data_IF_248657165337
#
_entry.id   IF_248657165337
#
_cell.length_a   1.000
_cell.length_b   1.000
_cell.length_c   1.000
_cell.angle_alpha   90.00
_cell.angle_beta   90.00
_cell.angle_gamma   90.00
#
_symmetry.space_group_name_H-M   'P 1'
#
loop_
_entity.id
_entity.type
_entity.pdbx_description
1 polymer ?
#
# COMPACT_ATOMS: atom_id res chain seq x y z
N UNK A 1 -10.40 42.97 2.88
CA UNK A 1 -9.28 43.08 3.25
C UNK A 1 -8.70 41.78 3.61
N UNK A 2 -8.99 40.47 3.11
CA UNK A 2 -8.60 39.65 3.36
C UNK A 2 -8.15 38.70 2.29
N UNK A 3 -7.76 39.29 0.89
CA UNK A 3 -6.93 38.69 0.15
C UNK A 3 -5.51 38.97 0.00
N UNK A 4 -5.30 39.77 0.64
CA UNK A 4 -3.97 40.47 0.59
C UNK A 4 -3.09 39.33 1.56
N UNK A 5 -3.36 38.76 2.40
CA UNK A 5 -2.83 37.95 3.38
C UNK A 5 -2.03 36.42 3.08
N UNK A 6 -2.58 36.28 2.08
CA UNK A 6 -2.07 34.85 1.23
C UNK A 6 -0.53 34.98 0.54
N UNK A 7 -0.60 35.97 0.06
CA UNK A 7 0.75 36.47 -1.13
C UNK A 7 2.33 36.87 -0.27
N UNK A 8 2.30 36.97 1.05
CA UNK A 8 3.21 37.83 1.65
C UNK A 8 3.56 36.58 2.59
N UNK A 9 3.24 35.32 2.48
CA UNK A 9 4.08 34.30 2.73
C UNK A 9 4.95 33.47 1.88
N UNK A 10 4.75 33.76 0.80
CA UNK A 10 5.42 33.29 -0.12
C UNK A 10 7.26 34.15 -0.62
N UNK A 11 7.19 35.04 -0.33
CA UNK A 11 8.12 36.12 -0.42
C UNK A 11 9.14 36.05 0.49
N UNK A 12 9.03 35.18 1.67
CA UNK A 12 10.28 35.17 2.90
C UNK A 12 10.99 33.84 3.08
N UNK A 13 10.10 33.02 2.12
CA UNK A 13 10.87 31.85 1.50
C UNK A 13 12.25 31.69 0.62
N UNK A 14 12.07 32.98 -0.69
CA UNK A 14 12.77 33.09 -1.87
C UNK A 14 13.66 33.89 -1.04
N UNK A 15 13.93 34.33 0.43
CA UNK A 15 15.75 35.03 0.53
C UNK A 15 16.42 34.30 1.77
N UNK A 16 15.89 33.04 2.05
CA UNK A 16 17.25 32.23 2.44
C UNK A 16 17.73 30.96 1.68
N UNK A 17 17.70 30.84 0.45
CA UNK A 17 18.19 30.44 -0.58
C UNK A 17 19.36 31.16 -1.65
N UNK A 18 19.46 32.18 -1.17
CA UNK A 18 20.21 33.29 -1.93
C UNK A 18 22.07 32.85 -1.60
N UNK A 19 22.31 32.06 -0.98
CA UNK A 19 24.15 32.32 -1.47
C UNK A 19 24.36 30.83 -2.17
N UNK A 20 24.84 30.82 -2.74
CA UNK A 20 25.61 29.72 -3.59
C UNK A 20 25.39 28.87 -4.91
N UNK A 21 24.38 29.38 -5.67
CA UNK A 21 24.11 28.97 -7.00
C UNK A 21 24.36 29.55 -8.05
N UNK A 22 24.99 29.83 -9.17
CA UNK A 22 25.14 30.77 -10.24
C UNK A 22 23.60 31.29 -10.92
N UNK A 23 23.13 32.29 -10.98
CA UNK A 23 21.98 32.34 -11.74
C UNK A 23 21.94 31.74 -12.89
N UNK A 24 22.23 31.23 -13.77
CA UNK A 24 22.77 30.80 -15.20
C UNK A 24 22.88 29.25 -15.69
N UNK A 25 22.29 28.59 -15.02
CA UNK A 25 22.19 26.92 -15.57
C UNK A 25 20.67 26.38 -15.39
N UNK A 26 20.12 26.99 -14.80
CA UNK A 26 18.83 26.72 -14.92
C UNK A 26 17.57 27.13 -15.78
N UNK A 27 16.90 26.35 -16.24
CA UNK A 27 15.74 27.10 -17.26
C UNK A 27 14.22 27.11 -16.81
N UNK A 28 13.99 28.41 -15.56
CA UNK A 28 13.06 28.61 -14.87
C UNK A 28 11.76 28.01 -15.24
N UNK A 29 11.65 28.81 -16.74
CA UNK A 29 10.41 29.08 -17.42
C UNK A 29 9.94 27.68 -17.62
N UNK A 30 10.88 26.63 -17.90
CA UNK A 30 10.88 25.47 -18.02
C UNK A 30 9.86 24.89 -16.78
N UNK A 31 10.91 25.30 -15.67
CA UNK A 31 10.35 24.26 -14.63
C UNK A 31 9.11 24.72 -13.98
N UNK A 32 8.37 25.64 -14.25
CA UNK A 32 7.71 26.85 -13.93
C UNK A 32 6.39 26.27 -15.36
N UNK A 33 6.39 25.88 -16.41
CA UNK A 33 5.86 25.04 -17.16
C UNK A 33 5.11 24.00 -16.82
N UNK A 34 6.31 23.30 -16.47
CA UNK A 34 5.81 21.56 -16.10
C UNK A 34 5.35 21.55 -14.79
N UNK A 35 5.51 22.47 -13.70
CA UNK A 35 4.47 22.97 -12.57
C UNK A 35 3.21 23.42 -12.99
N UNK A 36 2.87 24.20 -13.99
CA UNK A 36 1.36 24.50 -14.10
C UNK A 36 0.82 23.20 -14.63
N UNK A 37 1.58 22.82 -15.64
CA UNK A 37 1.19 21.48 -16.27
C UNK A 37 0.69 20.41 -15.63
N UNK A 38 1.69 20.18 -14.55
CA UNK A 38 0.89 19.07 -13.41
C UNK A 38 0.12 19.63 -12.55
N UNK A 39 -0.33 20.91 -12.17
CA UNK A 39 -1.49 21.29 -11.30
C UNK A 39 -2.47 21.03 -12.30
N UNK A 40 -2.91 21.44 -13.46
CA UNK A 40 -3.82 21.74 -14.66
C UNK A 40 -4.09 19.95 -15.14
N UNK A 41 -3.11 19.44 -14.95
CA UNK A 41 -3.33 17.61 -14.77
C UNK A 41 -4.23 16.59 -13.74
N UNK A 42 -3.41 17.40 -12.76
CA UNK A 42 -4.46 17.12 -11.41
C UNK A 42 -5.47 17.75 -11.17
N UNK A 43 -5.81 19.06 -11.71
CA UNK A 43 -7.21 19.21 -11.66
C UNK A 43 -7.94 18.65 -12.67
N UNK A 44 -7.52 17.90 -14.09
CA UNK A 44 -8.73 17.54 -14.91
C UNK A 44 -8.90 16.31 -14.14
N UNK A 45 -8.07 15.62 -13.93
CA UNK A 45 -8.49 14.04 -13.00
C UNK A 45 -9.49 14.53 -12.16
N UNK A 46 -9.12 15.24 -10.58
CA UNK A 46 -9.87 15.55 -10.27
C UNK A 46 -11.32 15.72 -10.88
N UNK A 47 -11.71 16.33 -11.56
CA UNK A 47 -13.24 16.71 -12.18
C UNK A 47 -13.67 15.93 -12.82
N UNK A 48 -12.65 14.99 -13.50
CA UNK A 48 -13.13 13.80 -14.19
C UNK A 48 -14.08 12.45 -13.08
N UNK A 49 -13.42 12.85 -12.14
CA UNK A 49 -13.87 11.20 -10.94
C UNK A 49 -15.20 11.98 -10.00
N UNK A 50 -14.58 13.45 -10.32
CA UNK A 50 -16.51 14.17 -9.63
C UNK A 50 -17.66 13.50 -10.68
N UNK A 51 -17.63 13.77 -11.81
CA UNK A 51 -18.13 13.59 -12.94
C UNK A 51 -18.67 12.51 -12.53
N UNK A 52 -17.59 11.32 -12.81
CA UNK A 52 -18.54 9.66 -12.73
C UNK A 52 -19.24 9.58 -11.45
N UNK A 53 -19.05 10.03 -10.39
CA UNK A 53 -19.60 10.19 -9.21
C UNK A 53 -21.16 10.54 -9.15
N UNK A 54 -21.78 10.93 -10.08
CA UNK A 54 -22.96 11.49 -10.07
C UNK A 54 -24.20 10.83 -11.29
N UNK A 55 -24.08 9.72 -11.43
CA UNK A 55 -24.69 8.68 -12.17
C UNK A 55 -24.62 7.35 -11.97
N UNK A 56 -24.86 6.70 -10.79
CA UNK A 56 -25.47 5.43 -10.91
C UNK A 56 -26.38 5.46 -9.33
N UNK A 57 -27.73 5.64 -9.94
CA UNK A 57 -29.23 5.65 -9.14
C UNK A 57 -30.03 4.31 -9.54
N UNK A 58 -30.89 3.75 -8.58
CA UNK A 58 -31.29 2.52 -8.98
C UNK A 58 -31.07 1.03 -10.18
N UNK A 59 -30.84 -0.13 -9.20
CA UNK A 59 -32.10 -0.94 -9.32
C UNK A 59 -31.20 -2.39 -7.94
N UNK A 60 -32.32 -2.53 -7.19
CA UNK A 60 -31.81 -3.56 -5.90
C UNK A 60 -32.97 -4.80 -6.49
N UNK A 61 -32.16 -6.11 -6.84
CA UNK A 61 -32.52 -7.39 -7.11
C UNK A 61 -31.97 -8.12 -5.76
N UNK A 62 -32.54 -9.17 -5.61
CA UNK A 62 -32.91 -10.01 -3.82
C UNK A 62 -31.86 -11.12 -4.19
N UNK A 63 -30.71 -11.49 -2.93
CA UNK A 63 -30.39 -12.65 -3.60
C UNK A 63 -30.95 -14.20 -3.07
N UNK A 64 -30.28 -14.85 -3.80
CA UNK A 64 -31.14 -16.28 -4.04
C UNK A 64 -30.58 -17.13 -2.84
N UNK A 65 -31.46 -17.80 -2.01
CA UNK A 65 -30.91 -18.89 -0.51
C UNK A 65 -29.74 -19.64 -0.46
N UNK A 66 -29.24 -19.54 0.68
CA UNK A 66 -28.31 -20.29 0.94
C UNK A 66 -29.15 -22.16 0.93
N UNK A 67 -27.65 -22.88 0.02
CA UNK A 67 -28.20 -24.32 -0.10
C UNK A 67 -27.54 -24.85 1.34
N UNK A 68 -27.98 -25.16 2.56
CA UNK A 68 -27.48 -26.76 3.35
C UNK A 68 -26.71 -27.17 2.65
N UNK A 69 -25.38 -27.44 2.83
CA UNK A 69 -25.07 -29.29 2.78
C UNK A 69 -24.04 -30.05 3.86
N UNK A 70 -24.58 -30.78 4.35
CA UNK A 70 -24.27 -32.17 5.18
C UNK A 70 -22.83 -32.12 4.73
N UNK A 71 -22.21 -32.30 6.56
CA UNK A 71 -20.56 -33.22 6.51
C UNK A 71 -20.83 -34.79 5.80
N UNK A 72 -19.74 -34.83 5.42
CA UNK A 72 -19.53 -36.49 4.52
C UNK A 72 -17.54 -35.84 5.60
N UNK A 73 -17.20 -37.07 5.95
CA UNK A 73 -16.14 -37.33 6.44
C UNK A 73 -14.95 -38.21 5.46
N UNK A 74 -13.83 -37.77 5.04
CA UNK A 74 -12.50 -37.99 5.03
C UNK A 74 -12.42 -38.86 4.01
N UNK A 75 -11.75 -38.00 3.21
CA UNK A 75 -9.99 -38.38 2.35
C UNK A 75 -9.93 -37.34 1.50
N UNK A 76 -8.54 -36.90 1.43
CA UNK A 76 -7.55 -35.88 0.55
C UNK A 76 -8.03 -34.99 0.01
N UNK A 77 -8.27 -34.17 1.28
CA UNK A 77 -8.37 -32.02 1.65
C UNK A 77 -6.84 -31.58 1.27
N UNK A 78 -6.31 -31.34 0.25
CA UNK A 78 -4.99 -30.77 0.67
C UNK A 78 -4.91 -29.66 1.78
N UNK A 79 -3.87 -29.70 2.94
CA UNK A 79 -3.58 -29.14 3.69
C UNK A 79 -3.89 -27.47 3.53
N UNK A 80 -4.35 -26.50 4.02
CA UNK A 80 -4.47 -24.93 3.44
C UNK A 80 -2.58 -24.80 3.02
N UNK A 81 -1.58 -25.13 3.67
CA UNK A 81 -0.11 -24.76 3.23
C UNK A 81 0.06 -25.52 1.83
N UNK A 82 -0.25 -27.10 1.26
CA UNK A 82 -0.12 -27.50 0.22
C UNK A 82 -1.19 -26.67 -0.90
N UNK A 83 -2.35 -26.23 -0.45
CA UNK A 83 -3.04 -25.25 -1.35
C UNK A 83 -2.45 -23.73 -1.71
N UNK A 84 -1.88 -23.10 -1.05
CA UNK A 84 -1.18 -21.74 -0.98
C UNK A 84 -0.08 -22.22 -2.08
N UNK A 85 0.63 -23.35 -1.71
CA UNK A 85 1.81 -23.85 -2.68
C UNK A 85 1.30 -23.59 -3.67
N UNK A 86 0.05 -25.13 -3.82
CA UNK A 86 -0.27 -24.71 -5.41
C UNK A 86 -0.68 -24.01 -6.40
N UNK A 87 -0.99 -23.00 -5.57
CA UNK A 87 -1.05 -21.51 -6.09
C UNK A 87 0.05 -20.86 -6.39
N UNK A 88 1.19 -21.33 -6.40
CA UNK A 88 2.53 -20.37 -6.13
C UNK A 88 3.01 -19.85 -5.29
N UNK A 89 2.16 -19.75 -4.09
CA UNK A 89 2.25 -18.86 -2.46
C UNK A 89 3.69 -19.49 -2.19
N UNK A 90 4.46 -18.97 -1.55
CA UNK A 90 5.12 -19.04 -0.87
C UNK A 90 5.47 -18.50 0.63
N UNK A 91 6.02 -18.79 1.82
CA UNK A 91 6.51 -18.15 2.84
C UNK A 91 7.34 -17.23 2.85
N UNK A 92 7.51 -15.64 3.09
CA UNK A 92 8.51 -15.11 2.77
C UNK A 92 9.44 -14.95 3.65
N UNK A 93 9.68 -15.86 5.10
CA UNK A 93 10.18 -16.44 6.08
C UNK A 93 11.01 -17.66 5.65
N UNK A 94 10.58 -17.99 4.48
CA UNK A 94 11.06 -19.31 4.22
C UNK A 94 12.45 -19.04 3.00
N UNK A 95 11.88 -17.79 2.11
CA UNK A 95 12.75 -17.18 1.27
C UNK A 95 13.99 -16.60 1.60
N UNK A 96 13.73 -15.11 3.19
CA UNK A 96 14.62 -14.49 3.95
C UNK A 96 13.95 -14.59 5.03
N UNK A 97 14.60 -15.33 6.01
CA UNK A 97 13.85 -15.68 7.80
C UNK A 97 14.48 -14.13 7.98
N UNK A 98 15.41 -12.94 7.59
CA UNK A 98 15.93 -12.05 8.22
C UNK A 98 14.69 -10.94 7.99
N UNK A 99 13.78 -10.84 6.77
CA UNK A 99 12.43 -9.97 6.68
C UNK A 99 11.48 -10.33 8.55
N UNK A 100 11.29 -9.02 9.05
CA UNK A 100 10.03 -9.01 9.89
C UNK A 100 8.47 -9.29 9.21
N UNK A 101 7.89 -10.08 10.30
CA UNK A 101 6.43 -10.51 9.95
C UNK A 101 5.30 -9.85 10.95
N UNK A 102 4.89 -9.47 10.64
CA UNK A 102 3.96 -8.69 11.63
C UNK A 102 2.69 -8.70 11.03
N UNK A 103 1.67 -9.87 10.76
CA UNK A 103 0.38 -9.36 9.63
C UNK A 103 -0.35 -8.53 11.03
N UNK A 104 -1.17 -7.48 10.38
CA UNK A 104 -2.05 -6.61 11.20
C UNK A 104 -3.20 -7.39 11.28
N UNK A 105 -3.18 -7.62 9.84
CA UNK A 105 -4.71 -8.23 10.18
C UNK A 105 -4.92 -9.85 11.10
N UNK A 106 -4.08 -10.42 11.40
CA UNK A 106 -3.54 -11.35 12.00
C UNK A 106 -4.09 -11.01 13.74
N UNK A 107 -3.74 -9.83 14.02
CA UNK A 107 -4.00 -9.20 15.45
C UNK A 107 -5.09 -8.06 15.26
N UNK A 108 -5.79 -7.57 16.98
CA UNK A 108 -6.63 -6.53 16.74
C UNK A 108 -6.43 -4.78 16.44
N UNK A 109 -4.84 -5.31 16.48
CA UNK A 109 -4.38 -3.61 15.69
C UNK A 109 -4.44 -3.59 14.41
N UNK A 110 -5.51 -3.58 13.49
CA UNK A 110 -6.19 -3.23 12.48
C UNK A 110 -7.10 -2.03 12.70
N UNK A 111 -7.88 -1.51 11.66
CA UNK A 111 -9.07 -0.67 11.56
C UNK A 111 -10.10 -1.50 12.39
N UNK A 112 -10.45 -2.98 11.83
CA UNK A 112 -11.47 -3.47 12.32
C UNK A 112 -11.32 -3.98 13.67
N UNK A 113 -10.85 -3.17 14.50
CA UNK A 113 -10.27 -3.58 16.06
C UNK A 113 -10.60 -5.69 15.97
N UNK A 114 -10.39 -6.39 15.42
CA UNK A 114 -10.19 -7.38 15.60
C UNK A 114 -9.78 -8.40 14.69
N UNK A 115 -8.87 -9.79 14.46
CA UNK A 115 -8.32 -10.08 14.00
C UNK A 115 -9.04 -10.71 12.90
N UNK A 116 -8.84 -11.09 11.50
CA UNK A 116 -9.42 -11.79 10.45
C UNK A 116 -8.82 -12.80 9.95
N UNK A 117 -6.80 -13.19 10.32
CA UNK A 117 -6.64 -14.31 9.73
C UNK A 117 -6.19 -15.31 11.17
N UNK A 118 -6.06 -16.26 10.61
CA UNK A 118 -5.54 -17.47 11.49
C UNK A 118 -4.01 -17.64 11.73
N UNK A 119 -3.89 -17.20 11.03
CA UNK A 119 -2.05 -17.53 10.39
C UNK A 119 -1.27 -16.15 10.57
N UNK A 120 -0.45 -15.95 11.07
CA UNK A 120 0.58 -15.13 10.87
C UNK A 120 1.61 -15.21 10.26
N UNK A 121 1.34 -16.31 9.36
CA UNK A 121 2.82 -16.36 8.37
C UNK A 121 2.09 -15.59 6.69
N UNK A 122 3.38 -15.15 6.23
CA UNK A 122 3.35 -14.08 5.27
C UNK A 122 3.62 -15.10 3.83
N UNK A 123 2.47 -14.72 3.56
CA UNK A 123 2.03 -15.59 1.54
C UNK A 123 2.30 -14.59 0.63
N UNK A 124 3.06 -14.93 -0.21
CA UNK A 124 2.64 -13.94 -1.46
C UNK A 124 3.61 -15.05 -2.79
N UNK A 125 3.35 -14.86 -3.88
CA UNK A 125 3.63 -14.88 -5.17
C UNK A 125 5.48 -15.40 -4.91
N UNK A 126 5.75 -16.63 -5.62
CA UNK A 126 7.28 -16.62 -5.26
C UNK A 126 8.26 -15.57 -5.71
N UNK A 127 7.58 -14.96 -6.95
CA UNK A 127 8.50 -13.80 -7.72
C UNK A 127 8.46 -12.20 -6.70
N UNK A 128 7.59 -12.10 -6.41
CA UNK A 128 7.23 -11.32 -5.29
C UNK A 128 7.89 -10.94 -3.64
N UNK A 129 7.80 -12.51 -3.81
CA UNK A 129 9.13 -12.85 -2.35
C UNK A 129 10.72 -12.58 -2.47
N UNK A 130 11.48 -13.09 -3.91
CA UNK A 130 12.35 -13.01 -4.31
C UNK A 130 12.71 -11.77 -4.52
N UNK A 131 11.72 -10.47 -4.91
CA UNK A 131 11.67 -9.51 -5.32
C UNK A 131 12.07 -8.71 -3.67
N UNK A 132 11.16 -9.20 -2.84
CA UNK A 132 11.68 -8.55 -1.06
C UNK A 132 12.72 -9.07 -0.49
N UNK A 133 13.55 -10.38 -0.74
CA UNK A 133 14.80 -10.32 -0.40
C UNK A 133 15.65 -9.60 -1.06
N UNK A 134 15.35 -9.28 -2.10
CA UNK A 134 15.92 -8.20 -2.75
C UNK A 134 16.20 -6.50 -2.21
N UNK A 135 15.06 -6.50 -1.73
CA UNK A 135 14.82 -4.76 -1.38
C UNK A 135 15.27 -5.00 0.70
N UNK A 136 15.21 -6.17 0.93
CA UNK A 136 16.23 -6.41 2.57
C UNK A 136 17.49 -6.14 2.34
N UNK A 137 17.85 -7.33 1.42
CA UNK A 137 19.22 -6.85 1.02
C UNK A 137 19.88 -5.48 1.01
N UNK A 138 19.18 -4.34 0.19
CA UNK A 138 19.59 -3.31 0.03
C UNK A 138 19.42 -2.46 1.30
N UNK A 139 18.20 -2.54 2.07
CA UNK A 139 17.97 -1.90 3.52
C UNK A 139 18.85 -2.70 3.95
N UNK A 140 19.72 -3.53 4.22
CA UNK A 140 20.29 -3.77 5.50
C UNK A 140 22.07 -3.25 5.36
N UNK A 141 22.36 -3.10 4.10
CA UNK A 141 23.80 -1.91 3.80
C UNK A 141 23.62 -0.79 4.10
N UNK A 142 22.23 -0.40 4.49
CA UNK A 142 22.25 0.98 5.11
C UNK A 142 21.35 1.17 7.18
N UNK A 143 21.47 -0.16 7.49
CA UNK A 143 21.44 -0.77 8.86
C UNK A 143 20.19 -0.80 9.02
N UNK A 144 19.38 -1.05 7.90
CA UNK A 144 17.72 -0.91 7.99
C UNK A 144 17.24 -2.24 7.95
N UNK A 145 16.00 -2.60 7.95
CA UNK A 145 15.12 -4.36 7.51
C UNK A 145 13.63 -3.59 7.16
N UNK A 146 13.04 -4.63 6.81
CA UNK A 146 11.99 -4.44 6.85
C UNK A 146 10.77 -5.39 7.56
N UNK A 147 9.72 -5.19 7.85
CA UNK A 147 8.52 -5.29 8.39
C UNK A 147 7.63 -5.61 7.55
N UNK A 148 6.39 -6.90 7.48
CA UNK A 148 5.67 -6.93 6.45
C UNK A 148 4.33 -6.73 7.61
N UNK A 149 3.46 -6.10 7.22
CA UNK A 149 2.50 -5.84 7.69
C UNK A 149 0.66 -6.64 7.21
N UNK A 150 0.90 -6.99 5.59
CA UNK A 150 0.04 -7.34 5.16
C UNK A 150 0.75 -8.36 3.69
N UNK A 151 0.45 -9.26 3.26
CA UNK A 151 0.85 -9.74 2.12
C UNK A 151 -0.57 -10.42 1.05
N UNK A 152 -0.57 -11.88 0.71
CA UNK A 152 -1.64 -12.84 0.60
C UNK A 152 -2.32 -12.40 1.61
N UNK A 153 -3.57 -12.19 0.96
CA UNK A 153 -5.26 -11.82 1.56
C UNK A 153 -6.30 -12.49 1.13
N UNK A 154 -7.05 -13.59 1.67
CA UNK A 154 -8.20 -14.25 0.91
C UNK A 154 -9.20 -13.28 0.86
N UNK A 155 -10.08 -13.19 -0.59
CA UNK A 155 -10.62 -12.75 -1.16
C UNK A 155 -11.87 -12.45 0.06
N UNK A 156 -12.35 -13.35 0.96
CA UNK A 156 -13.31 -13.36 2.15
C UNK A 156 -13.02 -12.25 2.69
N UNK A 157 -11.65 -12.56 3.20
CA UNK A 157 -11.34 -11.17 4.07
C UNK A 157 -11.29 -9.65 3.79
N UNK A 158 -11.29 -9.67 2.40
CA UNK A 158 -10.95 -8.25 1.82
C UNK A 158 -12.65 -7.83 1.88
N UNK A 159 -13.63 -8.92 1.56
CA UNK A 159 -14.83 -8.51 1.86
C UNK A 159 -15.23 -8.16 3.00
N UNK A 160 -15.00 -8.69 4.17
CA UNK A 160 -14.99 -8.66 5.58
C UNK A 160 -14.13 -7.08 5.91
N UNK A 161 -13.16 -6.63 5.23
CA UNK A 161 -12.96 -5.29 5.05
C UNK A 161 -13.30 -4.39 4.26
N UNK A 162 -13.64 -4.62 3.18
CA UNK A 162 -14.77 -3.80 2.47
C UNK A 162 -15.69 -3.56 3.32
N UNK A 163 -16.67 -4.52 4.28
CA UNK A 163 -17.57 -4.26 4.84
C UNK A 163 -17.36 -3.49 6.07
N UNK A 164 -16.45 -3.57 6.62
CA UNK A 164 -15.86 -2.53 7.71
C UNK A 164 -15.56 -1.26 7.94
N UNK A 165 -15.09 -0.80 6.48
CA UNK A 165 -14.55 0.34 6.54
C UNK A 165 -15.75 1.75 5.98
N UNK A 166 -15.68 2.61 7.15
CA UNK A 166 -16.09 3.48 6.71
C UNK A 166 -15.99 4.54 5.23
N UNK A 167 -14.85 4.84 4.67
CA UNK A 167 -14.72 5.41 3.56
C UNK A 167 -14.26 4.12 2.42
N UNK A 168 -15.10 3.44 1.56
CA UNK A 168 -14.94 2.42 0.77
C UNK A 168 -13.42 3.38 -0.13
N UNK A 169 -13.17 4.15 -0.38
CA UNK A 169 -11.87 4.72 -1.33
C UNK A 169 -10.88 4.20 -1.22
N UNK A 170 -10.59 3.78 0.25
CA UNK A 170 -9.44 3.04 0.68
C UNK A 170 -9.00 1.69 0.32
N UNK A 171 -10.47 1.07 0.27
CA UNK A 171 -10.80 -0.38 0.37
C UNK A 171 -10.82 -0.78 -1.49
N UNK A 172 -10.15 -2.00 -2.01
CA UNK A 172 -10.38 -2.29 -3.27
C UNK A 172 -11.74 -3.07 -2.96
N UNK A 173 -12.59 -2.85 -3.89
CA UNK A 173 -13.69 -3.43 -4.45
C UNK A 173 -13.98 -4.71 -4.55
N UNK A 174 -14.01 -5.93 -3.62
CA UNK A 174 -14.16 -6.92 -3.72
C UNK A 174 -14.66 -7.71 -5.11
N UNK A 175 -15.66 -6.83 -5.73
CA UNK A 175 -16.21 -7.52 -7.15
C UNK A 175 -14.86 -7.60 -8.17
N UNK A 176 -13.71 -6.64 -8.09
CA UNK A 176 -13.06 -6.83 -9.10
C UNK A 176 -11.34 -7.62 -8.09
N UNK A 177 -11.35 -7.39 -6.78
CA UNK A 177 -10.23 -8.17 -6.19
C UNK A 177 -9.28 -7.33 -6.13
N UNK A 178 -8.36 -7.61 -5.11
CA UNK A 178 -6.94 -6.78 -4.69
C UNK A 178 -6.07 -7.21 -5.33
N UNK A 179 -4.92 -6.86 -5.32
CA UNK A 179 -3.42 -7.32 -5.45
C UNK A 179 -3.13 -8.07 -4.80
N UNK A 180 -3.65 -7.80 -2.97
CA UNK A 180 -3.34 -8.65 -2.25
C UNK A 180 -4.28 -10.35 -2.45
N UNK A 181 -5.39 -9.86 -3.13
CA UNK A 181 -5.82 -11.34 -3.13
C UNK A 181 -5.00 -12.39 -4.11
N UNK A 182 -4.02 -11.42 -4.70
CA UNK A 182 -3.30 -12.34 -5.90
C UNK A 182 -1.88 -13.01 -5.12
N UNK A 183 -2.06 -12.30 -4.44
CA UNK A 183 -0.30 -12.39 -3.71
C UNK A 183 0.41 -11.86 -4.19
N UNK A 184 -0.05 -10.91 -4.40
CA UNK A 184 0.85 -9.74 -5.22
C UNK A 184 1.14 -8.42 -5.13
N UNK A 185 0.79 -7.98 -3.93
CA UNK A 185 0.45 -6.99 -3.12
C UNK A 185 1.75 -6.96 -1.71
N UNK A 186 2.01 -6.29 -0.96
CA UNK A 186 2.77 -6.08 0.23
C UNK A 186 2.58 -4.78 0.75
N UNK A 187 2.23 -4.68 2.10
CA UNK A 187 1.98 -3.52 2.74
C UNK A 187 3.43 -4.07 3.78
N UNK A 188 3.96 -2.71 4.06
CA UNK A 188 6.00 -2.77 4.81
C UNK A 188 6.15 -1.77 5.80
N UNK A 189 6.51 -1.66 6.21
CA UNK A 189 7.63 -0.48 6.57
C UNK A 189 9.03 -0.81 7.07
N UNK A 190 9.71 0.31 7.23
CA UNK A 190 10.89 0.24 7.81
C UNK A 190 11.59 -0.24 9.61
N UNK A 191 12.34 -1.03 9.80
CA UNK A 191 13.03 -1.62 10.93
C UNK A 191 14.18 -1.39 11.24
N UNK A 192 15.04 -0.74 12.13
CA UNK A 192 16.38 -0.66 12.22
C UNK A 192 17.19 -2.03 12.41
N UNK A 193 18.21 -2.11 13.15
CA UNK A 193 19.04 -3.20 13.04
C UNK A 193 18.35 -4.35 14.29
N UNK A 194 17.73 -3.68 15.06
CA UNK A 194 17.26 -4.04 16.16
C UNK A 194 15.69 -4.75 16.00
N UNK A 195 15.26 -3.91 15.13
CA UNK A 195 13.93 -4.73 14.61
C UNK A 195 12.75 -3.91 15.03
N UNK A 196 13.70 -2.69 15.99
CA UNK A 196 12.52 -1.58 16.04
C UNK A 196 11.87 -0.55 14.86
N UNK A 197 10.43 -0.51 14.90
CA UNK A 197 10.07 0.13 13.85
C UNK A 197 10.37 1.96 13.55
N UNK A 198 10.54 2.33 12.63
CA UNK A 198 10.89 3.15 12.06
C UNK A 198 9.78 4.77 12.01
N UNK A 199 9.78 5.95 12.61
CA UNK A 199 8.50 7.01 12.09
C UNK A 199 8.38 6.89 10.99
N UNK A 200 7.12 6.83 10.88
CA UNK A 200 6.17 6.87 9.10
C UNK A 200 5.64 8.01 9.35
N UNK A 201 4.65 8.46 7.86
CA UNK A 201 4.05 10.18 7.98
C UNK A 201 2.73 9.74 8.45
N UNK A 202 2.24 8.57 8.53
CA UNK A 202 1.24 8.02 9.01
C UNK A 202 1.00 6.42 9.70
N UNK A 203 -0.06 6.27 10.81
CA UNK A 203 -0.10 4.63 11.16
C UNK A 203 -0.46 4.14 9.91
N UNK A 204 -0.59 2.61 9.89
CA UNK A 204 -1.16 1.67 8.77
C UNK A 204 -2.75 2.01 8.80
N UNK A 205 -3.42 1.89 8.00
CA UNK A 205 -4.44 1.59 7.75
C UNK A 205 -5.23 3.11 7.89
N UNK A 206 -4.67 4.33 7.81
CA UNK A 206 -4.77 5.76 8.14
C UNK A 206 -5.26 6.37 6.40
N UNK A 207 -7.00 6.13 6.80
CA UNK A 207 -7.77 6.72 5.81
C UNK A 207 -7.91 8.19 5.77
N UNK A 208 -6.81 9.09 5.44
CA UNK A 208 -6.67 10.32 5.55
C UNK A 208 -5.06 10.64 4.54
N UNK A 209 -5.00 11.83 4.15
CA UNK A 209 -3.92 12.55 3.62
C UNK A 209 -2.43 12.08 3.82
N UNK A 210 -2.62 12.47 5.06
CA UNK A 210 -1.07 11.97 5.83
C UNK A 210 -0.45 10.62 4.83
N UNK A 211 -1.40 9.80 4.70
CA UNK A 211 -1.13 8.56 3.85
C UNK A 211 -0.29 8.45 2.58
N UNK A 212 -1.33 9.62 2.27
CA UNK A 212 -1.06 9.94 0.53
C UNK A 212 0.96 10.02 0.18
N UNK A 213 1.93 9.58 -0.47
CA UNK A 213 3.36 9.48 -0.78
C UNK A 213 3.59 10.96 -0.95
N UNK A 214 2.91 11.76 -1.53
CA UNK A 214 2.98 12.84 -2.15
C UNK A 214 2.91 14.49 -1.25
N UNK A 215 2.48 13.72 0.12
CA UNK A 215 2.25 14.63 1.29
C UNK A 215 3.43 14.87 2.18
N UNK A 216 4.21 15.88 2.46
CA UNK A 216 5.08 16.57 3.19
C UNK A 216 4.19 15.71 4.76
N UNK A 217 5.48 14.77 5.24
CA UNK A 217 5.02 14.87 6.68
C UNK A 217 5.51 16.02 7.13
N UNK A 218 4.85 16.87 8.41
CA UNK A 218 5.27 17.80 9.27
C UNK A 218 6.58 16.63 10.13
N UNK A 219 6.65 15.87 10.50
CA UNK A 219 7.98 14.97 11.48
C UNK A 219 9.20 14.99 9.68
N UNK A 220 10.19 15.64 9.77
CA UNK A 220 11.22 15.08 8.64
C UNK A 220 11.94 13.81 8.39
N UNK A 221 12.46 12.88 9.28
CA UNK A 221 12.18 11.69 9.91
C UNK A 221 11.36 10.63 9.26
N UNK A 222 10.49 11.08 9.50
CA UNK A 222 9.27 10.00 8.95
C UNK A 222 8.97 10.25 7.49
N UNK A 223 9.59 11.39 6.90
CA UNK A 223 9.28 11.40 5.58
C UNK A 223 10.72 11.44 4.96
N UNK A 224 11.19 10.91 5.66
CA UNK A 224 12.84 10.67 4.71
C UNK A 224 12.48 9.11 4.80
N UNK A 225 12.23 8.47 5.96
CA UNK A 225 12.13 7.11 6.15
C UNK A 225 10.90 6.35 5.09
N UNK A 226 10.13 7.15 4.52
CA UNK A 226 9.29 6.84 3.64
C UNK A 226 9.71 6.72 2.15
N UNK A 227 10.79 7.75 1.89
CA UNK A 227 11.44 7.91 0.37
C UNK A 227 12.49 6.89 0.56
N UNK A 228 13.05 6.56 2.08
CA UNK A 228 13.85 5.35 1.93
C UNK A 228 13.06 4.15 1.69
N UNK A 229 12.14 3.75 2.06
CA UNK A 229 11.27 2.79 2.19
C UNK A 229 11.22 2.77 0.68
N UNK A 230 10.51 3.81 -0.21
CA UNK A 230 9.84 3.81 -1.79
C UNK A 230 11.33 3.48 -2.66
N UNK A 231 12.40 3.95 -2.21
CA UNK A 231 13.48 3.83 -3.27
C UNK A 231 13.59 2.60 -3.00
N UNK A 232 13.66 2.04 -2.13
CA UNK A 232 14.39 0.93 -1.76
C UNK A 232 13.33 -0.29 -2.30
N UNK A 233 12.02 -0.19 -2.63
CA UNK A 233 11.24 -1.06 -2.91
C UNK A 233 10.88 -0.40 -4.74
N UNK A 234 11.04 0.46 -4.97
CA UNK A 234 11.35 0.89 -6.44
C UNK A 234 12.56 0.00 -7.17
N UNK A 235 13.46 0.21 -6.46
CA UNK A 235 15.13 -0.68 -6.91
C UNK A 235 14.62 -2.04 -7.42
N UNK A 236 13.84 -2.49 -6.81
CA UNK A 236 13.60 -3.99 -6.61
C UNK A 236 12.03 -4.27 -8.04
N UNK A 237 11.86 -3.69 -8.33
CA UNK A 237 10.43 -3.37 -9.59
C UNK A 237 9.38 -3.17 -8.81
N UNK A 238 8.90 -3.10 -7.39
CA UNK A 238 7.67 -2.51 -7.04
C UNK A 238 6.95 -1.22 -7.38
N UNK A 239 5.70 -1.51 -7.38
CA UNK A 239 4.85 -0.10 -8.01
C UNK A 239 4.26 0.37 -6.76
N UNK A 240 4.92 1.68 -5.70
CA UNK A 240 4.11 2.04 -5.18
C UNK A 240 2.37 2.89 -5.18
N UNK A 241 1.80 2.49 -4.53
CA UNK A 241 0.42 3.32 -4.52
C UNK A 241 0.38 4.40 -3.86
N UNK A 242 -0.06 5.21 -5.01
CA UNK A 242 0.30 6.96 -4.68
C UNK A 242 -0.94 7.35 -3.30
N UNK A 243 -1.61 6.97 -3.12
CA UNK A 243 -2.77 7.05 -1.57
C UNK A 243 -2.08 6.57 -0.31
N UNK A 244 -1.35 5.41 -0.68
CA UNK A 244 -0.42 4.94 0.70
C UNK A 244 0.88 4.53 0.59
N UNK A 245 1.39 5.38 1.69
CA UNK A 245 3.15 5.04 1.66
C UNK A 245 3.17 3.45 1.79
N UNK A 246 2.67 3.26 2.88
CA UNK A 246 3.32 1.32 2.94
C UNK A 246 2.87 0.44 1.90
N UNK A 247 1.93 0.73 0.83
CA UNK A 247 1.32 -0.17 0.49
C UNK A 247 2.52 -0.35 -1.33
N UNK A 248 2.61 -1.48 -1.73
CA UNK A 248 3.64 -1.80 -3.05
C UNK A 248 3.18 -2.87 -3.77
N UNK A 249 2.70 -2.55 -5.30
CA UNK A 249 2.17 -3.67 -6.21
C UNK A 249 3.32 -4.40 -6.61
N UNK A 250 3.57 -5.51 -7.08
CA UNK A 250 4.09 -6.40 -8.03
C UNK A 250 4.09 -5.66 -9.16
N UNK A 251 4.89 -5.05 -10.52
CA UNK A 251 4.75 -4.97 -11.73
C UNK A 251 3.57 -5.22 -12.92
N UNK A 252 3.81 -6.56 -12.82
CA UNK A 252 2.57 -7.31 -12.89
C UNK A 252 1.40 -8.19 -12.25
N UNK A 253 1.01 -7.75 -11.90
CA UNK A 253 0.13 -8.16 -10.23
C UNK A 253 -0.89 -9.07 -10.87
N UNK A 254 -1.58 -8.59 -11.97
CA UNK A 254 -2.61 -8.86 -12.41
C UNK A 254 -2.65 -10.38 -13.38
N UNK A 255 -1.45 -10.59 -13.67
CA UNK A 255 -0.99 -12.32 -14.05
C UNK A 255 -1.48 -13.02 -13.70
N UNK A 256 -1.85 -13.08 -11.90
CA UNK A 256 -1.97 -13.74 -11.21
C UNK A 256 -3.66 -14.28 -10.84
N UNK A 257 -4.02 -15.17 -10.66
CA UNK A 257 -5.37 -15.21 -10.28
C UNK A 257 -6.14 -14.53 -9.09
N UNK A 258 -7.31 -14.00 -8.75
CA UNK A 258 -7.90 -13.70 -7.35
C UNK A 258 -7.95 -14.98 -6.52
N UNK A 259 -7.55 -14.97 -5.32
CA UNK A 259 -7.36 -16.16 -4.77
C UNK A 259 -8.53 -15.97 -3.40
N UNK A 260 -8.96 -17.10 -2.91
CA UNK A 260 -9.82 -17.11 -1.60
C UNK A 260 -9.57 -18.25 -1.08
N UNK A 261 -7.46 -18.78 -0.70
CA UNK A 261 -8.03 -19.95 -0.13
C UNK A 261 -7.24 -19.23 1.53
N UNK A 262 -8.38 -19.80 2.57
CA UNK A 262 -7.91 -19.39 3.85
C UNK A 262 -6.19 -19.07 4.47
N UNK A 263 -6.19 -18.40 5.69
CA UNK A 263 -5.13 -18.52 6.19
C UNK A 263 -5.41 -18.51 7.58
#
# INVERSE_FOLDING_TARGET
MLRYLRVATAAWIMTLLFCFIPLNTVDWVGWIGNLEHMYRTVQAHVSAAEAESSDTSTLYEEDPPESETGALSGSGIPSTDAALRAAGLVDIQEIDPTILVELKYATSDNFTGRPLYRSSRCYLQKDVALRLAKVQKYLRLQGLGLKIWDGYRPLSVQRELWKAASDKRFIADPRYGSNHNRGAAVDCTLVNLKGEELPMPSRFDSFNRNAHRWLLSMEQEAHQNSIILEAAMRRAGFVPLAFEWWHFDAPDARKYPVLDIPL
#
